data_IF_226391305993
#
_entry.id   IF_226391305993
#
_cell.length_a   1.000
_cell.length_b   1.000
_cell.length_c   1.000
_cell.angle_alpha   90.00
_cell.angle_beta   90.00
_cell.angle_gamma   90.00
#
_symmetry.space_group_name_H-M   'P 1'
#
loop_
_entity.id
_entity.type
_entity.pdbx_description
1 polymer ?
#
# COMPACT_ATOMS: atom_id res chain seq x y z
N UNK A 1 -15.28 6.39 -7.19
CA UNK A 1 -16.94 5.78 -6.76
C UNK A 1 -17.12 6.36 -5.77
N UNK A 2 -17.64 7.31 -4.87
CA UNK A 2 -18.33 7.47 -3.40
C UNK A 2 -19.54 6.91 -3.11
N UNK A 3 -19.43 6.71 -1.77
CA UNK A 3 -20.81 5.77 -1.83
C UNK A 3 -21.47 6.20 0.20
N UNK A 4 -21.99 6.78 0.37
CA UNK A 4 -22.77 7.43 1.56
C UNK A 4 -23.58 7.42 1.85
N UNK A 5 -23.50 6.21 2.97
CA UNK A 5 -25.22 5.69 3.17
C UNK A 5 -25.32 6.17 4.85
N UNK A 6 -26.02 6.86 5.45
CA UNK A 6 -26.30 6.92 6.59
C UNK A 6 -27.65 6.27 7.09
N UNK A 7 -27.19 4.53 7.31
CA UNK A 7 -28.07 3.14 7.26
C UNK A 7 -29.15 2.88 8.42
N UNK A 8 -28.71 3.58 9.40
CA UNK A 8 -30.17 3.87 10.64
C UNK A 8 -29.71 5.16 11.22
N UNK A 9 -30.74 5.46 12.93
CA UNK A 9 -30.10 6.13 13.99
C UNK A 9 -29.37 5.78 14.37
N UNK A 10 -28.13 4.50 14.36
CA UNK A 10 -27.32 3.99 15.17
C UNK A 10 -26.17 3.28 14.11
N UNK A 11 -26.30 3.59 12.80
CA UNK A 11 -24.90 3.18 11.44
C UNK A 11 -24.89 3.93 10.78
N UNK A 12 -23.91 4.31 10.59
CA UNK A 12 -23.11 5.29 9.24
C UNK A 12 -21.67 4.24 8.72
N UNK A 13 -22.37 4.35 7.27
CA UNK A 13 -21.10 3.98 6.46
C UNK A 13 -20.54 5.17 5.51
N UNK A 14 -19.28 4.64 5.12
CA UNK A 14 -18.61 6.18 4.07
C UNK A 14 -18.05 4.64 3.48
N UNK A 15 -18.00 4.60 1.71
CA UNK A 15 -17.31 3.55 1.47
C UNK A 15 -16.77 4.11 -0.29
N UNK A 16 -15.36 4.45 -0.55
CA UNK A 16 -14.83 4.88 -1.73
C UNK A 16 -14.23 4.21 -2.24
N UNK A 17 -14.46 3.60 -3.45
CA UNK A 17 -13.53 2.75 -4.19
C UNK A 17 -12.82 3.63 -5.48
N UNK A 18 -12.18 3.37 -5.63
CA UNK A 18 -11.08 3.97 -6.62
C UNK A 18 -10.59 3.01 -7.46
N UNK A 19 -10.91 3.15 -9.03
CA UNK A 19 -9.97 2.73 -10.17
C UNK A 19 -9.73 3.71 -10.28
N UNK A 20 -8.24 3.47 -10.76
CA UNK A 20 -7.54 4.46 -11.62
C UNK A 20 -6.53 3.46 -12.53
N UNK A 21 -5.99 4.29 -13.81
CA UNK A 21 -5.33 3.33 -14.75
C UNK A 21 -4.45 4.86 -15.04
N UNK A 22 -3.00 5.20 -14.64
CA UNK A 22 -2.48 6.13 -15.32
C UNK A 22 -1.24 5.75 -15.95
N UNK A 23 -0.75 6.26 -16.96
CA UNK A 23 0.36 5.60 -18.11
C UNK A 23 1.49 6.99 -18.02
N UNK A 24 2.69 7.22 -17.94
CA UNK A 24 3.75 7.97 -18.34
C UNK A 24 4.47 7.55 -18.99
N UNK A 25 5.69 8.25 -19.70
CA UNK A 25 6.56 7.96 -20.22
C UNK A 25 7.93 8.25 -19.59
N UNK A 26 7.95 9.08 -18.80
CA UNK A 26 8.99 9.26 -17.49
C UNK A 26 9.63 8.66 -16.44
N UNK A 27 10.71 8.38 -16.28
CA UNK A 27 10.60 7.88 -15.08
C UNK A 27 10.83 8.60 -13.67
N UNK A 28 10.22 8.91 -12.55
CA UNK A 28 10.60 10.04 -11.50
C UNK A 28 9.43 10.67 -11.64
N UNK A 29 8.35 11.60 -10.98
CA UNK A 29 8.39 13.19 -10.16
C UNK A 29 8.28 12.66 -8.57
N UNK A 30 9.66 13.11 -8.18
CA UNK A 30 10.18 13.49 -6.82
C UNK A 30 10.99 14.13 -6.50
N UNK A 31 10.92 15.84 -6.28
CA UNK A 31 11.60 16.35 -6.00
C UNK A 31 13.40 16.51 -5.53
N UNK A 32 13.82 16.01 -6.52
CA UNK A 32 15.63 15.43 -7.29
C UNK A 32 15.79 15.65 -8.84
N UNK A 33 14.39 15.80 -9.27
CA UNK A 33 14.71 16.03 -10.75
C UNK A 33 14.63 17.01 -11.25
N UNK A 34 16.20 17.94 -11.25
CA UNK A 34 16.09 19.25 -11.86
C UNK A 34 16.17 18.85 -13.20
N UNK A 35 14.99 19.63 -13.95
CA UNK A 35 14.46 19.38 -15.32
C UNK A 35 14.17 18.27 -15.87
N UNK A 36 12.72 18.26 -16.02
CA UNK A 36 12.17 17.04 -16.92
C UNK A 36 11.78 16.05 -16.55
N UNK A 37 12.06 15.39 -15.55
CA UNK A 37 12.43 13.93 -15.10
C UNK A 37 13.50 13.09 -15.99
N UNK A 38 13.68 11.68 -15.38
CA UNK A 38 14.42 11.30 -16.10
C UNK A 38 13.87 10.62 -17.26
N UNK A 39 14.67 10.09 -18.59
CA UNK A 39 14.49 9.31 -19.48
C UNK A 39 15.14 7.75 -19.26
N UNK A 40 14.29 7.18 -19.15
CA UNK A 40 14.75 5.54 -18.94
C UNK A 40 14.56 4.97 -20.17
N UNK A 41 15.97 3.49 -20.49
CA UNK A 41 16.29 3.06 -21.38
C UNK A 41 16.57 3.53 -22.81
N UNK A 42 16.31 2.72 -24.09
CA UNK A 42 16.74 3.66 -25.25
C UNK A 42 15.86 4.67 -25.51
N UNK A 43 16.58 6.01 -25.59
CA UNK A 43 16.20 7.04 -25.34
C UNK A 43 15.81 7.38 -27.25
N UNK A 44 15.73 6.55 -27.99
CA UNK A 44 15.30 6.75 -29.55
C UNK A 44 14.00 5.89 -29.34
N UNK A 45 13.35 4.92 -28.75
CA UNK A 45 12.38 4.31 -28.75
C UNK A 45 11.43 5.15 -27.63
N UNK A 46 10.91 6.15 -28.58
CA UNK A 46 9.72 6.47 -26.75
C UNK A 46 8.60 5.73 -26.42
N UNK A 47 8.25 4.99 -27.42
CA UNK A 47 7.35 3.72 -27.21
C UNK A 47 7.99 2.78 -25.89
N UNK A 48 8.80 2.58 -25.58
CA UNK A 48 9.56 1.79 -24.82
C UNK A 48 9.24 2.33 -23.47
N UNK A 49 9.52 3.94 -23.18
CA UNK A 49 9.29 5.17 -22.11
C UNK A 49 7.68 4.48 -21.38
N UNK A 50 6.50 4.41 -22.43
CA UNK A 50 5.64 4.30 -21.80
C UNK A 50 4.80 3.31 -20.90
N UNK A 51 4.62 3.48 -20.16
CA UNK A 51 3.37 2.02 -19.15
C UNK A 51 2.77 2.67 -17.72
N UNK A 52 2.50 2.01 -17.33
CA UNK A 52 1.68 2.25 -16.04
C UNK A 52 2.79 3.22 -15.11
N UNK A 53 1.93 4.57 -14.49
CA UNK A 53 2.97 4.87 -13.36
C UNK A 53 3.20 3.95 -12.43
N UNK A 54 4.30 4.39 -11.24
CA UNK A 54 5.04 3.84 -10.16
C UNK A 54 4.07 4.10 -9.42
N UNK A 55 2.95 5.63 -9.29
CA UNK A 55 2.77 5.83 -8.12
C UNK A 55 1.22 4.63 -8.27
N UNK A 56 0.83 4.50 -9.46
CA UNK A 56 -0.19 3.75 -9.57
C UNK A 56 -0.72 2.67 -8.50
N UNK A 57 -1.88 2.55 -7.94
CA UNK A 57 -2.85 1.82 -7.53
C UNK A 57 -3.86 1.47 -8.23
N UNK A 58 -3.97 0.43 -9.10
CA UNK A 58 -5.09 0.12 -9.88
C UNK A 58 -6.44 0.15 -8.88
N UNK A 59 -6.80 -0.19 -7.60
CA UNK A 59 -7.46 -0.27 -7.14
C UNK A 59 -7.32 -0.14 -5.60
N UNK A 60 -8.11 0.87 -5.11
CA UNK A 60 -8.36 0.90 -3.59
C UNK A 60 -9.62 1.02 -3.27
N UNK A 61 -9.99 0.49 -2.10
CA UNK A 61 -11.20 0.95 -1.36
C UNK A 61 -11.07 0.91 0.17
N UNK A 62 -11.40 2.02 0.35
CA UNK A 62 -11.62 2.57 2.03
C UNK A 62 -13.09 2.97 2.19
N UNK A 63 -13.18 1.88 3.47
CA UNK A 63 -14.23 1.88 4.18
C UNK A 63 -14.26 2.24 5.51
N UNK A 64 -15.11 3.50 5.67
CA UNK A 64 -14.97 4.16 7.21
C UNK A 64 -16.46 3.79 7.57
N UNK A 65 -16.43 3.24 9.00
CA UNK A 65 -17.83 2.83 9.70
C UNK A 65 -18.05 3.39 10.93
N UNK A 66 -19.26 3.95 11.53
CA UNK A 66 -19.19 4.21 12.68
C UNK A 66 -20.67 3.35 13.30
N UNK A 67 -20.69 2.77 14.60
CA UNK A 67 -21.63 1.64 15.02
C UNK A 67 -21.87 2.52 16.52
N UNK A 68 -23.46 3.13 16.55
CA UNK A 68 -23.38 3.50 18.06
C UNK A 68 -24.50 2.32 18.68
N UNK A 69 -24.16 1.35 19.71
CA UNK A 69 -24.49 0.32 20.33
C UNK A 69 -25.70 0.51 21.08
N UNK A 70 -26.97 -0.51 20.80
CA UNK A 70 -27.91 -0.24 21.29
C UNK A 70 -28.18 0.49 23.17
N UNK A 71 -29.04 1.02 23.77
CA UNK A 71 -28.63 1.54 25.16
C UNK A 71 -29.42 0.40 25.65
N UNK A 72 -29.20 0.00 26.43
CA UNK A 72 -30.23 -1.06 27.48
C UNK A 72 -30.86 0.30 28.14
N UNK A 73 -32.53 -0.60 28.11
CA UNK A 73 -33.47 0.15 29.20
C UNK A 73 -32.79 0.86 30.23
N UNK A 74 -33.43 1.90 30.80
CA UNK A 74 -32.87 2.62 32.23
C UNK A 74 -33.73 2.03 33.33
N UNK A 75 -34.56 1.04 33.29
CA UNK A 75 -34.75 0.10 34.24
C UNK A 75 -34.35 -0.45 34.56
N UNK A 76 -32.83 -0.65 33.74
CA UNK A 76 -31.62 -1.93 34.58
C UNK A 76 -30.52 -0.70 34.63
N UNK A 77 -30.92 -0.65 35.67
CA UNK A 77 -29.28 0.56 36.01
C UNK A 77 -27.68 0.35 36.04
N UNK A 78 -27.94 -0.77 36.52
CA UNK A 78 -26.19 -1.81 36.24
C UNK A 78 -26.23 -1.55 34.85
N UNK A 79 -27.50 -2.21 33.83
CA UNK A 79 -26.76 -2.65 32.56
C UNK A 79 -26.66 -1.84 31.50
N UNK A 80 -27.53 -0.40 31.71
CA UNK A 80 -27.05 0.93 31.20
C UNK A 80 -26.16 1.63 31.64
N UNK A 81 -25.55 1.59 32.68
CA UNK A 81 -24.20 2.15 33.15
C UNK A 81 -23.13 1.55 32.31
N UNK A 82 -23.20 -0.14 32.65
CA UNK A 82 -21.83 -0.42 31.75
C UNK A 82 -22.39 -0.61 30.06
N UNK A 83 -23.07 -1.25 29.73
CA UNK A 83 -23.60 -1.24 27.92
C UNK A 83 -24.02 0.09 27.57
N UNK A 84 -24.19 0.95 28.16
CA UNK A 84 -24.77 2.16 26.95
C UNK A 84 -23.76 2.97 27.26
N UNK A 85 -23.99 3.61 25.88
CA UNK A 85 -22.72 4.72 25.55
C UNK A 85 -21.67 4.73 24.88
N UNK A 86 -21.47 3.07 24.33
CA UNK A 86 -20.63 2.49 23.16
C UNK A 86 -20.92 3.20 22.00
N UNK A 87 -19.52 3.69 20.96
CA UNK A 87 -19.30 3.45 20.12
C UNK A 87 -18.27 2.89 18.93
N UNK A 88 -18.57 2.24 18.50
CA UNK A 88 -17.52 1.66 17.37
C UNK A 88 -17.17 2.11 16.21
N UNK A 89 -16.60 2.59 15.91
CA UNK A 89 -15.60 3.80 14.88
C UNK A 89 -14.61 2.54 14.22
N UNK A 90 -14.41 2.91 12.82
CA UNK A 90 -13.30 2.05 12.10
C UNK A 90 -13.14 2.69 10.74
N UNK A 91 -11.98 2.19 10.03
CA UNK A 91 -11.26 2.70 8.85
C UNK A 91 -10.56 1.66 8.23
N UNK A 92 -11.37 1.05 7.47
CA UNK A 92 -10.78 -0.64 6.60
C UNK A 92 -10.36 0.35 5.08
N UNK A 93 -9.04 -0.07 4.63
CA UNK A 93 -8.15 -0.13 3.58
C UNK A 93 -7.95 -1.74 2.84
N UNK A 94 -8.30 -1.42 1.38
CA UNK A 94 -8.01 -2.48 0.99
C UNK A 94 -7.18 -1.83 -0.53
N UNK A 95 -6.24 -1.99 -0.76
CA UNK A 95 -5.40 -1.66 -1.97
C UNK A 95 -4.60 -2.58 -2.65
N UNK A 96 -4.40 -2.58 -3.88
CA UNK A 96 -3.62 -3.48 -5.02
C UNK A 96 -2.35 -3.03 -4.51
N UNK A 97 -1.43 -3.89 -4.72
CA UNK A 97 -0.06 -3.60 -4.80
C UNK A 97 0.48 -2.25 -5.91
N UNK A 98 2.02 -1.49 -5.96
CA UNK A 98 2.34 -0.78 -6.66
C UNK A 98 2.25 -1.29 -8.31
N UNK A 99 2.24 -1.22 -9.23
CA UNK A 99 3.30 -1.38 -10.38
C UNK A 99 4.60 -1.13 -10.09
N UNK A 100 5.51 -1.67 -10.86
CA UNK A 100 6.82 -1.86 -10.39
C UNK A 100 7.30 -2.50 -11.53
N UNK A 101 8.55 -1.26 -12.05
CA UNK A 101 9.44 -1.45 -13.08
C UNK A 101 10.83 -2.35 -12.21
N UNK A 102 11.11 -3.18 -13.53
CA UNK A 102 12.39 -3.95 -12.98
C UNK A 102 13.58 -3.02 -13.66
N UNK A 103 14.61 -2.95 -13.05
CA UNK A 103 15.80 -2.08 -13.64
C UNK A 103 17.31 -3.33 -13.42
N UNK A 104 18.22 -3.12 -14.47
CA UNK A 104 19.21 -3.81 -14.13
C UNK A 104 20.78 -2.53 -14.56
N UNK A 105 20.97 -2.32 -13.08
CA UNK A 105 21.63 -0.57 -12.71
C UNK A 105 23.20 -0.88 -13.48
N UNK A 106 23.26 -2.63 -13.88
CA UNK A 106 24.96 -2.76 -13.72
C UNK A 106 24.85 -3.01 -15.20
N UNK A 107 24.28 -3.51 -16.14
CA UNK A 107 24.47 -4.25 -17.58
C UNK A 107 23.62 -3.22 -18.72
N UNK A 108 22.42 -2.90 -18.40
CA UNK A 108 21.43 -2.20 -19.43
C UNK A 108 21.96 -0.98 -19.86
N UNK A 109 21.91 -0.93 -20.95
CA UNK A 109 22.68 -0.01 -21.90
C UNK A 109 24.26 0.88 -21.24
N UNK A 110 24.96 -0.02 -20.78
CA UNK A 110 26.49 0.22 -20.36
C UNK A 110 27.12 0.22 -21.68
N UNK A 111 26.92 -0.09 -22.65
CA UNK A 111 27.43 0.19 -24.27
C UNK A 111 27.41 1.29 -24.59
N UNK A 112 26.70 2.28 -24.28
CA UNK A 112 26.17 4.12 -24.02
C UNK A 112 26.67 4.87 -23.22
N UNK A 113 27.71 4.35 -22.47
CA UNK A 113 28.55 4.80 -21.61
C UNK A 113 27.62 5.77 -20.06
N UNK A 114 26.40 4.85 -19.94
CA UNK A 114 24.98 5.08 -19.55
C UNK A 114 25.17 5.00 -17.86
N UNK A 115 25.14 5.83 -17.00
CA UNK A 115 25.69 6.02 -15.69
C UNK A 115 25.09 4.58 -15.23
N UNK A 116 25.64 3.93 -13.84
CA UNK A 116 25.41 2.92 -12.94
C UNK A 116 24.46 3.10 -12.16
N UNK A 117 24.08 4.49 -12.22
CA UNK A 117 23.01 4.98 -11.14
C UNK A 117 21.72 5.17 -11.54
N UNK A 118 21.66 4.80 -13.15
CA UNK A 118 20.00 5.13 -13.44
C UNK A 118 19.49 4.35 -14.30
N UNK A 119 18.44 3.44 -14.44
CA UNK A 119 17.48 3.61 -14.90
C UNK A 119 17.87 2.15 -16.23
N UNK A 120 18.77 1.79 -16.26
CA UNK A 120 18.30 0.47 -17.59
C UNK A 120 17.58 -0.29 -16.67
N UNK A 121 16.08 -1.15 -18.03
CA UNK A 121 15.20 -1.70 -17.59
C UNK A 121 15.63 -2.98 -17.82
N UNK A 122 15.45 -4.11 -16.86
CA UNK A 122 15.75 -5.36 -17.17
C UNK A 122 15.57 -5.81 -18.16
N UNK A 123 16.06 -7.16 -19.06
CA UNK A 123 16.12 -7.91 -19.75
C UNK A 123 15.28 -9.01 -19.07
N UNK A 124 14.12 -9.46 -20.21
CA UNK A 124 12.96 -10.53 -19.95
C UNK A 124 13.73 -11.84 -20.64
N UNK A 125 13.82 -13.15 -20.15
CA UNK A 125 14.52 -14.08 -20.91
C UNK A 125 13.46 -14.48 -21.65
N UNK A 126 13.84 -15.20 -22.83
CA UNK A 126 12.98 -15.52 -23.94
C UNK A 126 11.49 -16.28 -23.27
N UNK A 127 10.46 -15.84 -23.85
CA UNK A 127 9.27 -16.65 -23.74
C UNK A 127 8.39 -16.33 -22.21
N UNK A 128 9.25 -15.77 -21.17
CA UNK A 128 8.81 -14.96 -20.17
C UNK A 128 7.37 -13.91 -20.38
N UNK A 129 6.67 -14.51 -19.97
CA UNK A 129 4.94 -13.73 -19.91
C UNK A 129 5.23 -12.84 -18.22
N UNK A 130 4.03 -11.88 -18.27
CA UNK A 130 3.39 -11.36 -17.08
C UNK A 130 3.66 -12.49 -16.03
N UNK A 131 3.02 -12.91 -16.41
CA UNK A 131 2.50 -14.12 -14.77
C UNK A 131 4.14 -14.68 -14.14
N UNK A 132 4.89 -15.01 -15.28
CA UNK A 132 6.47 -15.97 -14.41
C UNK A 132 6.94 -14.83 -13.96
N UNK A 133 6.51 -13.72 -13.89
CA UNK A 133 7.62 -12.24 -13.52
C UNK A 133 7.39 -12.75 -11.99
N UNK A 134 6.34 -12.84 -11.22
CA UNK A 134 6.27 -12.65 -9.60
C UNK A 134 5.81 -14.48 -8.88
N UNK A 135 6.67 -14.48 -8.26
CA UNK A 135 7.08 -15.75 -7.73
C UNK A 135 5.69 -16.06 -6.79
N UNK A 136 5.48 -17.65 -7.26
CA UNK A 136 3.79 -18.64 -7.14
C UNK A 136 3.58 -17.74 -5.22
N UNK A 137 2.59 -18.40 -4.59
CA UNK A 137 2.19 -18.22 -3.48
C UNK A 137 1.89 -17.07 -3.05
N UNK A 138 1.94 -16.98 -1.45
CA UNK A 138 1.68 -15.88 -0.68
C UNK A 138 2.96 -15.36 -0.47
N UNK A 139 2.73 -13.71 -0.20
CA UNK A 139 4.03 -12.74 0.07
C UNK A 139 4.77 -13.28 0.96
N UNK A 140 4.05 -14.02 2.04
CA UNK A 140 5.10 -14.38 3.45
C UNK A 140 6.26 -15.46 3.01
N UNK A 141 5.78 -16.18 1.85
CA UNK A 141 6.37 -17.79 1.47
C UNK A 141 7.75 -17.13 0.60
N UNK A 142 7.47 -16.06 -0.27
CA UNK A 142 8.58 -15.25 -1.08
C UNK A 142 9.16 -13.75 -0.64
N UNK A 143 9.16 -13.99 0.51
CA UNK A 143 9.71 -12.61 0.73
C UNK A 143 11.28 -12.10 0.35
N UNK A 144 12.22 -13.88 0.21
CA UNK A 144 13.30 -13.34 -0.09
C UNK A 144 13.47 -13.72 -1.94
N UNK A 145 12.13 -13.91 -2.60
CA UNK A 145 12.60 -14.34 -3.92
C UNK A 145 11.22 -14.02 -4.25
N UNK A 146 10.18 -12.77 -4.36
CA UNK A 146 9.26 -12.24 -4.50
C UNK A 146 9.37 -12.07 -6.54
N UNK A 147 10.52 -11.55 -6.93
CA UNK A 147 10.28 -11.83 -8.38
C UNK A 147 10.85 -13.00 -8.71
N UNK A 148 10.68 -13.80 -9.31
CA UNK A 148 11.26 -14.96 -10.20
C UNK A 148 12.67 -14.60 -11.03
N UNK A 149 13.40 -14.92 -10.71
CA UNK A 149 14.66 -14.41 -11.06
C UNK A 149 15.15 -15.03 -12.61
N UNK A 150 14.84 -16.62 -12.58
CA UNK A 150 15.00 -16.46 -14.38
C UNK A 150 14.10 -16.19 -15.43
N UNK A 151 13.20 -15.31 -15.10
CA UNK A 151 12.66 -14.41 -15.61
C UNK A 151 13.37 -13.28 -16.05
N UNK A 152 14.03 -12.92 -16.02
CA UNK A 152 15.12 -12.07 -16.24
C UNK A 152 16.75 -12.64 -16.34
N UNK A 153 16.81 -11.92 -17.86
CA UNK A 153 18.47 -12.21 -18.60
C UNK A 153 18.78 -11.27 -18.29
N UNK A 154 20.50 -11.55 -18.93
CA UNK A 154 21.37 -10.26 -19.18
C UNK A 154 20.51 -9.51 -20.49
N UNK A 155 20.89 -8.45 -20.45
CA UNK A 155 20.63 -7.78 -21.74
C UNK A 155 21.42 -7.78 -22.96
N UNK A 156 20.54 -7.84 -24.35
CA UNK A 156 22.00 -7.94 -25.36
C UNK A 156 23.31 -7.63 -25.43
N UNK A 157 24.50 -8.56 -25.71
CA UNK A 157 25.30 -8.19 -25.69
C UNK A 157 25.55 -7.22 -27.21
N UNK A 158 26.72 -6.37 -27.33
CA UNK A 158 26.66 -5.48 -28.54
C UNK A 158 28.02 -5.09 -28.37
N UNK A 159 29.29 -5.30 -29.05
CA UNK A 159 30.89 -4.84 -28.75
C UNK A 159 31.12 -6.25 -27.44
N UNK A 160 31.67 -4.88 -26.97
CA UNK A 160 32.35 -4.78 -25.59
C UNK A 160 31.55 -4.44 -24.31
N UNK A 161 30.25 -4.22 -24.18
CA UNK A 161 28.87 -3.91 -23.46
C UNK A 161 28.12 -4.44 -24.12
N UNK A 162 26.92 -4.45 -23.52
CA UNK A 162 25.24 -4.62 -23.28
C UNK A 162 24.21 -3.68 -23.97
N UNK A 163 23.62 -3.53 -24.78
CA UNK A 163 22.06 -3.12 -24.92
C UNK A 163 21.10 -2.73 -24.16
N UNK A 164 20.15 -1.95 -24.29
CA UNK A 164 18.91 -1.90 -23.74
C UNK A 164 18.35 -2.50 -22.91
N UNK A 165 17.82 -3.46 -21.76
CA UNK A 165 16.58 -4.55 -21.08
C UNK A 165 15.22 -3.99 -22.13
N UNK A 166 14.61 -4.78 -22.04
CA UNK A 166 13.29 -5.03 -22.87
C UNK A 166 11.94 -5.41 -21.77
N UNK A 167 12.05 -4.79 -20.68
CA UNK A 167 10.80 -5.04 -20.10
C UNK A 167 10.18 -3.91 -19.80
N UNK A 168 9.35 -3.78 -19.51
CA UNK A 168 7.84 -2.40 -19.55
C UNK A 168 8.13 -1.82 -18.47
N UNK A 169 8.24 -0.47 -18.61
CA UNK A 169 7.42 0.27 -17.15
C UNK A 169 6.39 -0.53 -16.88
N UNK A 170 6.11 -0.42 -15.13
CA UNK A 170 5.03 -0.98 -14.74
C UNK A 170 4.78 -2.47 -14.68
N UNK A 171 6.06 -3.49 -15.12
CA UNK A 171 5.67 -4.59 -15.83
C UNK A 171 5.26 -5.38 -14.53
N UNK A 172 5.48 -5.78 -13.18
CA UNK A 172 4.56 -5.92 -12.42
C UNK A 172 4.06 -5.54 -11.60
N UNK A 173 3.50 -6.21 -10.27
CA UNK A 173 2.96 -5.64 -9.11
C UNK A 173 3.38 -6.35 -8.18
N UNK A 174 3.81 -4.98 -6.67
CA UNK A 174 4.07 -5.44 -5.35
C UNK A 174 2.94 -5.89 -4.42
N UNK A 175 3.53 -6.18 -3.69
CA UNK A 175 2.16 -6.14 -2.78
C UNK A 175 1.12 -5.69 -2.19
N UNK A 176 -0.10 -6.68 -2.02
CA UNK A 176 -1.32 -5.79 -2.17
C UNK A 176 -0.81 -5.06 -0.38
N UNK A 177 -1.85 -4.80 0.21
CA UNK A 177 -2.50 -3.76 1.41
C UNK A 177 -4.05 -4.24 2.18
N UNK A 178 -4.02 -4.56 3.30
CA UNK A 178 -5.31 -4.64 3.78
C UNK A 178 -5.36 -4.37 5.23
N UNK A 179 -6.05 -3.57 5.75
CA UNK A 179 -5.74 -2.38 6.79
C UNK A 179 -7.03 -2.44 7.62
N UNK A 180 -6.79 -2.73 8.76
CA UNK A 180 -7.88 -2.38 9.83
C UNK A 180 -7.58 -1.74 10.64
N UNK A 181 -8.10 -0.43 11.16
CA UNK A 181 -7.97 0.51 11.99
C UNK A 181 -9.01 0.58 12.91
N UNK A 182 -9.69 0.53 14.52
CA UNK A 182 -10.71 0.41 14.98
C UNK A 182 -10.99 1.19 16.42
N UNK A 183 -11.57 1.38 16.29
CA UNK A 183 -11.74 2.69 17.88
C UNK A 183 -13.51 2.24 18.31
N UNK A 184 -12.94 1.72 19.38
CA UNK A 184 -14.00 1.86 20.40
C UNK A 184 -13.99 3.00 21.75
N UNK A 185 -15.13 3.72 21.54
CA UNK A 185 -16.06 4.81 22.79
C UNK A 185 -16.85 4.54 23.32
N UNK A 186 -16.43 4.85 24.58
CA UNK A 186 -17.88 5.25 25.68
C UNK A 186 -17.90 6.44 25.83
N UNK A 187 -19.29 6.84 26.42
CA UNK A 187 -19.49 8.14 26.36
C UNK A 187 -20.22 7.50 28.30
N UNK A 188 -19.93 7.92 28.87
CA UNK A 188 -20.83 7.77 30.33
C UNK A 188 -21.24 8.93 31.18
N UNK A 189 -22.54 9.08 31.45
CA UNK A 189 -23.42 10.34 32.45
C UNK A 189 -22.88 9.59 33.49
N UNK A 190 -22.81 10.82 34.15
CA UNK A 190 -21.64 10.49 35.77
C UNK A 190 -23.38 11.26 36.37
N UNK A 191 -24.38 10.30 37.38
CA UNK A 191 -25.18 10.84 37.87
C UNK A 191 -24.85 11.39 39.48
N UNK A 192 -24.96 12.34 39.97
CA UNK A 192 -25.09 12.51 40.94
C UNK A 192 -24.05 13.92 41.06
N UNK A 193 -23.34 13.98 40.00
CA UNK A 193 -22.04 15.36 40.27
C UNK A 193 -23.00 16.54 40.03
N UNK A 194 -22.69 18.01 40.34
CA UNK A 194 -23.29 19.39 40.53
C UNK A 194 -23.77 19.69 38.82
N UNK A 195 -23.02 19.09 37.88
CA UNK A 195 -22.41 19.96 36.60
C UNK A 195 -22.92 19.04 35.05
N UNK A 196 -23.77 17.34 35.61
CA UNK A 196 -23.67 16.82 34.27
C UNK A 196 -22.56 16.45 33.51
N UNK A 197 -21.66 15.85 34.40
CA UNK A 197 -20.05 15.32 33.92
C UNK A 197 -20.00 13.94 33.06
N UNK A 198 -19.32 14.12 32.59
CA UNK A 198 -19.01 13.35 31.58
C UNK A 198 -18.07 12.30 31.66
N UNK A 199 -18.15 10.95 31.61
CA UNK A 199 -16.48 10.26 31.47
C UNK A 199 -16.31 9.50 30.09
N UNK A 200 -15.49 10.20 29.36
CA UNK A 200 -15.32 9.58 27.55
C UNK A 200 -14.00 8.63 28.50
N UNK A 201 -14.41 7.09 27.79
CA UNK A 201 -13.10 5.80 27.55
C UNK A 201 -13.22 6.03 25.90
N UNK A 202 -11.86 5.66 25.76
CA UNK A 202 -11.56 5.43 24.54
C UNK A 202 -10.19 4.22 23.76
N UNK A 203 -10.62 3.42 23.34
CA UNK A 203 -9.40 2.45 22.83
C UNK A 203 -9.69 2.70 21.20
N UNK A 204 -8.59 2.85 20.94
CA UNK A 204 -7.89 2.63 19.23
C UNK A 204 -7.16 1.75 18.81
N UNK A 205 -7.27 0.94 17.75
CA UNK A 205 -6.28 -0.40 17.60
C UNK A 205 -6.26 -0.11 16.02
N UNK A 206 -4.51 0.34 15.87
CA UNK A 206 -4.00 0.92 14.77
C UNK A 206 -3.40 -0.51 14.27
N UNK A 207 -3.65 -1.17 13.07
CA UNK A 207 -4.04 -2.93 12.37
C UNK A 207 -4.17 -3.99 13.60
N UNK A 208 -5.87 -3.36 13.53
CA UNK A 208 -6.17 -4.30 14.47
C UNK A 208 -5.98 -5.55 14.66
N UNK A 209 -5.71 -6.55 13.59
CA UNK A 209 -5.79 -7.62 13.55
C UNK A 209 -4.24 -8.14 13.25
N UNK A 210 -3.26 -7.41 13.32
CA UNK A 210 -1.90 -7.17 13.33
C UNK A 210 -1.40 -7.77 11.89
N UNK A 211 -2.01 -7.24 11.29
CA UNK A 211 -1.81 -8.23 9.71
C UNK A 211 -0.43 -7.66 9.05
N UNK A 212 0.35 -8.61 8.69
CA UNK A 212 1.68 -7.67 7.84
C UNK A 212 1.67 -7.41 6.77
N UNK A 213 1.51 -6.34 6.42
CA UNK A 213 1.66 -5.18 5.49
C UNK A 213 2.89 -5.15 4.48
N UNK A 214 3.67 -5.64 3.59
CA UNK A 214 4.70 -5.34 3.10
C UNK A 214 5.06 -4.65 2.38
N UNK A 215 6.54 -4.40 2.44
CA UNK A 215 7.00 -2.89 1.59
C UNK A 215 7.17 -3.69 -0.25
N UNK A 216 7.78 -2.93 -0.99
CA UNK A 216 7.47 -3.31 -2.55
C UNK A 216 9.53 -3.97 -1.97
N UNK A 217 9.12 -5.28 -3.00
CA UNK A 217 10.74 -5.68 -2.96
C UNK A 217 11.44 -4.77 -3.85
N UNK A 218 13.11 -5.11 -3.63
CA UNK A 218 14.31 -4.48 -4.39
C UNK A 218 14.09 -4.49 -5.90
N UNK A 219 13.71 -3.93 -6.85
CA UNK A 219 13.29 -4.07 -7.85
C UNK A 219 15.00 -4.06 -9.10
N UNK A 220 15.76 -3.64 -8.54
CA UNK A 220 17.48 -3.88 -9.45
C UNK A 220 18.05 -4.93 -8.99
N UNK A 221 18.06 -5.61 -10.38
CA UNK A 221 18.86 -6.71 -10.75
C UNK A 221 20.35 -6.75 -10.11
N UNK A 222 21.14 -5.43 -9.85
CA UNK A 222 22.28 -5.57 -10.01
C UNK A 222 22.39 -5.61 -8.18
N UNK A 223 21.44 -5.25 -7.59
CA UNK A 223 21.43 -4.92 -5.74
C UNK A 223 21.73 -7.04 -6.09
N UNK A 224 22.57 -7.09 -4.59
CA UNK A 224 22.40 -8.19 -3.37
C UNK A 224 21.33 -8.79 -3.27
N UNK A 225 20.52 -7.77 -2.58
CA UNK A 225 19.06 -7.79 -2.02
C UNK A 225 18.33 -7.95 -3.11
N UNK A 226 18.38 -7.85 -4.71
CA UNK A 226 17.21 -7.96 -5.57
C UNK A 226 16.24 -9.40 -4.97
N UNK A 227 14.95 -9.17 -5.25
CA UNK A 227 13.48 -9.65 -5.64
C UNK A 227 13.60 -10.22 -3.65
N UNK A 228 14.11 -8.92 -3.40
CA UNK A 228 13.86 -9.09 -1.34
C UNK A 228 12.97 -8.42 -1.05
N UNK A 229 12.08 -8.67 -0.21
CA UNK A 229 10.70 -7.66 0.54
C UNK A 229 12.04 -7.99 1.86
N UNK A 230 12.51 -6.32 2.13
CA UNK A 230 13.60 -5.88 3.66
C UNK A 230 12.56 -5.51 4.41
N UNK A 231 11.44 -5.18 4.16
CA UNK A 231 10.45 -3.98 4.91
C UNK A 231 9.18 -4.57 5.00
N UNK A 232 8.33 -3.48 5.89
CA UNK A 232 6.75 -3.68 6.38
C UNK A 232 6.50 -2.00 5.62
N UNK A 233 5.54 -2.44 4.58
CA UNK A 233 4.98 -1.08 4.32
C UNK A 233 4.10 0.05 5.56
N UNK A 234 3.78 -0.67 6.55
CA UNK A 234 3.10 0.06 7.51
C UNK A 234 3.30 -0.89 8.92
N UNK A 235 3.58 -0.03 10.54
CA UNK A 235 4.09 -0.79 11.26
C UNK A 235 3.39 -1.68 12.48
N UNK A 236 3.48 -2.12 13.21
CA UNK A 236 3.03 -3.79 13.91
C UNK A 236 1.62 -2.71 14.50
N UNK A 237 1.09 -3.85 15.42
CA UNK A 237 -0.31 -3.08 15.79
C UNK A 237 -0.08 -2.48 17.06
N UNK A 238 -0.51 -1.38 17.11
CA UNK A 238 0.01 -0.68 18.38
C UNK A 238 -1.71 -0.50 18.92
N UNK A 239 -1.65 -0.40 20.07
CA UNK A 239 -3.15 -0.07 20.87
C UNK A 239 -2.71 1.09 21.98
N UNK A 240 -3.85 2.11 21.91
CA UNK A 240 -3.91 3.14 22.78
C UNK A 240 -5.12 3.06 23.76
N UNK A 241 -5.14 3.54 25.02
CA UNK A 241 -5.94 3.85 25.58
C UNK A 241 -6.41 5.72 26.34
N UNK A 242 -7.75 6.15 26.31
CA UNK A 242 -7.39 7.69 26.88
C UNK A 242 -8.74 7.70 27.30
N UNK A 243 -8.44 8.27 28.93
CA UNK A 243 -9.45 8.48 29.76
C UNK A 243 -10.04 9.80 29.99
N UNK A 244 -10.94 10.48 29.68
CA UNK A 244 -11.21 12.35 29.52
C UNK A 244 -12.60 12.10 30.22
N UNK A 245 -12.33 13.19 31.92
CA UNK A 245 -13.54 13.83 32.32
C UNK A 245 -13.33 15.20 31.97
N UNK A 246 -15.12 15.59 31.21
CA UNK A 246 -15.38 16.63 31.32
C UNK A 246 -16.54 17.19 32.24
N UNK A 247 -16.18 18.05 32.87
CA UNK A 247 -16.91 18.69 34.32
C UNK A 247 -18.33 19.42 33.84
#
# INVERSE_FOLDING_TARGET
MNLTKRLTKHFQLLASYTWTKTLDDTDQAGSSATFGGWWSNDQRNERQAYGPSEFLRPQRLIISYLYTLPEPSKSMPAAHALLGGWQLSGVTTFQSGNMLTVYDGARSGSIYGWPQFTSGRAQLAPGVTSADLVTAGTVTSKLNNYFNKASFANPPVIGDGFDWGNSARGITTGPDQRNFDIGLSKTTHLKGTPENSRLGFRAEFFNAFNTSQFANPVTDRSSATFARITATAVGPRVIQFALKYNF
#
